data_IF_343194588352
#
_entry.id   IF_343194588352
#
_cell.length_a   1.000
_cell.length_b   1.000
_cell.length_c   1.000
_cell.angle_alpha   90.00
_cell.angle_beta   90.00
_cell.angle_gamma   90.00
#
_symmetry.space_group_name_H-M   'P 1'
#
loop_
_entity.id
_entity.type
_entity.pdbx_description
1 polymer ?
#
# COMPACT_ATOMS: atom_id res chain seq x y z
N UNK A 1 -11.55 25.89 -24.56
CA UNK A 1 -10.61 26.99 -24.71
C UNK A 1 -10.62 27.76 -25.73
N UNK A 2 -9.46 28.78 -25.36
CA UNK A 2 -9.58 30.53 -26.26
C UNK A 2 -9.77 30.17 -27.28
N UNK A 3 -9.68 30.28 -28.66
CA UNK A 3 -9.53 30.13 -29.82
C UNK A 3 -7.99 30.57 -30.04
N UNK A 4 -7.35 31.64 -29.25
CA UNK A 4 -5.73 31.88 -29.72
C UNK A 4 -5.09 30.97 -29.46
N UNK A 5 -5.24 30.22 -27.99
CA UNK A 5 -4.52 28.97 -27.84
C UNK A 5 -4.67 27.92 -28.62
N UNK A 6 -5.44 27.61 -29.50
CA UNK A 6 -5.24 26.47 -30.32
C UNK A 6 -4.96 26.90 -31.36
N UNK A 7 -5.32 28.21 -31.68
CA UNK A 7 -3.88 28.93 -33.00
C UNK A 7 -2.65 29.09 -32.71
N UNK A 8 -2.37 29.10 -31.43
CA UNK A 8 -0.89 28.70 -31.05
C UNK A 8 -0.32 27.45 -31.25
N UNK A 9 -1.02 26.10 -30.71
CA UNK A 9 -0.47 24.73 -30.98
C UNK A 9 -0.77 24.60 -32.93
N UNK A 10 -1.55 25.11 -33.48
CA UNK A 10 -1.41 25.18 -35.12
C UNK A 10 0.27 25.58 -35.23
N UNK A 11 0.18 27.06 -34.80
CA UNK A 11 1.21 27.48 -34.96
C UNK A 11 3.22 26.65 -34.94
N UNK A 12 2.54 26.21 -33.82
CA UNK A 12 3.47 25.55 -33.20
C UNK A 12 4.01 24.10 -34.05
N UNK A 13 3.05 24.10 -34.84
CA UNK A 13 3.31 22.75 -36.22
C UNK A 13 2.23 21.22 -35.21
N UNK A 14 1.33 21.86 -34.25
CA UNK A 14 0.47 20.80 -33.99
C UNK A 14 -0.28 20.34 -35.09
N UNK A 15 -0.77 18.82 -35.39
CA UNK A 15 -1.58 18.69 -36.24
C UNK A 15 -2.82 18.82 -36.09
N UNK A 16 -4.37 17.98 -37.14
CA UNK A 16 -5.44 18.72 -36.56
C UNK A 16 -5.88 17.83 -35.62
N UNK A 17 -5.14 16.58 -35.57
CA UNK A 17 -5.77 14.96 -34.56
C UNK A 17 -5.15 15.58 -33.49
N UNK A 18 -4.01 16.42 -33.10
CA UNK A 18 -3.44 16.77 -31.62
C UNK A 18 -4.28 18.05 -31.10
N UNK A 19 -5.04 18.70 -32.07
CA UNK A 19 -5.38 19.62 -31.50
C UNK A 19 -6.88 19.21 -30.84
N UNK A 20 -7.40 18.33 -32.06
CA UNK A 20 -8.40 17.59 -31.29
C UNK A 20 -8.60 16.99 -30.18
N UNK A 21 -7.64 15.88 -30.08
CA UNK A 21 -7.48 15.72 -28.85
C UNK A 21 -7.33 16.52 -27.77
N UNK A 22 -6.36 17.11 -27.47
CA UNK A 22 -6.03 18.55 -26.87
C UNK A 22 -7.42 19.05 -26.24
N UNK A 23 -8.13 19.11 -27.15
CA UNK A 23 -9.87 19.80 -26.96
C UNK A 23 -10.53 18.79 -25.83
N UNK A 24 -10.33 17.55 -26.39
CA UNK A 24 -11.22 16.32 -25.68
C UNK A 24 -10.55 16.21 -24.51
N UNK A 25 -9.09 16.33 -24.16
CA UNK A 25 -8.66 16.00 -22.86
C UNK A 25 -8.48 17.00 -22.41
N UNK A 26 -8.82 18.75 -22.58
CA UNK A 26 -8.87 19.91 -21.85
C UNK A 26 -10.20 19.87 -20.81
N UNK A 27 -11.30 19.24 -21.42
CA UNK A 27 -12.19 19.11 -21.17
C UNK A 27 -12.46 18.22 -19.46
N UNK A 28 -11.33 17.80 -19.40
CA UNK A 28 -11.18 16.80 -17.90
C UNK A 28 -10.87 17.51 -16.67
N UNK A 29 -10.51 19.00 -17.35
CA UNK A 29 -9.49 19.80 -16.15
C UNK A 29 -10.49 21.49 -15.94
N UNK A 30 -10.09 21.51 -14.88
CA UNK A 30 -10.87 23.32 -14.73
C UNK A 30 -10.32 24.01 -14.63
N UNK A 31 -8.99 24.23 -14.77
CA UNK A 31 -7.89 25.02 -15.25
C UNK A 31 -7.36 24.69 -15.98
N UNK A 32 -6.35 25.97 -17.15
CA UNK A 32 -5.63 25.55 -17.87
C UNK A 32 -4.31 25.49 -17.22
N UNK A 33 -3.96 25.94 -16.34
CA UNK A 33 -2.71 25.21 -15.25
C UNK A 33 -2.61 24.01 -15.32
N UNK A 34 -3.75 23.22 -14.75
CA UNK A 34 -3.57 22.00 -14.59
C UNK A 34 -3.45 20.77 -15.94
N UNK A 35 -3.76 21.42 -17.14
CA UNK A 35 -3.50 20.90 -18.62
C UNK A 35 -2.16 21.16 -18.83
N UNK A 36 -1.85 22.61 -19.03
CA UNK A 36 -0.56 22.72 -18.67
C UNK A 36 0.98 21.84 -17.91
N UNK A 37 0.48 21.33 -16.62
CA UNK A 37 1.28 20.43 -15.77
C UNK A 37 1.56 19.20 -16.47
N UNK A 38 0.13 18.82 -16.66
CA UNK A 38 0.17 17.39 -17.18
C UNK A 38 0.72 17.32 -18.30
N UNK A 39 0.43 18.03 -19.87
CA UNK A 39 0.47 18.26 -20.98
C UNK A 39 1.19 19.61 -21.47
N UNK A 40 2.38 20.17 -20.93
CA UNK A 40 2.87 21.22 -21.76
C UNK A 40 2.95 21.26 -23.01
N UNK A 41 2.75 22.61 -23.45
CA UNK A 41 2.78 22.58 -25.29
C UNK A 41 4.19 23.45 -25.46
N UNK A 42 4.59 23.85 -24.59
CA UNK A 42 6.05 24.55 -24.83
C UNK A 42 7.00 23.95 -23.35
N UNK A 43 8.72 24.08 -23.49
CA UNK A 43 9.48 24.11 -22.24
C UNK A 43 8.83 25.34 -21.53
N UNK A 44 8.40 26.47 -21.55
CA UNK A 44 8.47 27.88 -20.27
C UNK A 44 6.92 27.08 -20.13
N UNK A 45 6.05 26.78 -20.74
CA UNK A 45 4.98 26.35 -19.88
C UNK A 45 5.02 25.49 -19.33
N UNK A 46 5.71 24.29 -19.93
CA UNK A 46 6.26 22.90 -18.68
C UNK A 46 6.82 23.74 -17.47
N UNK A 47 8.26 24.59 -18.16
CA UNK A 47 8.62 24.72 -16.51
C UNK A 47 7.74 26.03 -15.58
N UNK A 48 7.15 26.77 -16.44
CA UNK A 48 5.96 27.53 -15.00
C UNK A 48 5.17 26.64 -14.28
N UNK A 49 4.94 25.15 -15.06
CA UNK A 49 3.79 24.43 -14.29
C UNK A 49 4.53 23.20 -13.83
N UNK A 50 5.93 23.10 -14.01
CA UNK A 50 6.51 22.14 -13.19
C UNK A 50 5.70 22.47 -12.02
N UNK A 51 5.78 21.00 -10.99
CA UNK A 51 4.82 20.90 -10.23
C UNK A 51 4.80 21.73 -8.80
N UNK A 52 3.33 21.54 -8.30
CA UNK A 52 3.34 21.94 -7.02
C UNK A 52 3.75 20.72 -5.71
N UNK A 53 4.51 21.08 -5.23
CA UNK A 53 4.77 20.10 -4.26
C UNK A 53 3.07 19.37 -3.69
N UNK A 54 3.25 18.03 -3.12
CA UNK A 54 2.06 17.96 -2.50
C UNK A 54 1.79 18.13 -1.31
N UNK A 55 3.18 18.18 -0.54
CA UNK A 55 3.55 18.03 1.38
C UNK A 55 3.85 19.09 1.33
N UNK A 56 3.34 19.94 2.42
CA UNK A 56 4.22 20.76 3.20
C UNK A 56 5.35 20.80 3.85
N UNK A 57 6.33 21.31 3.83
CA UNK A 57 8.04 21.22 4.09
C UNK A 57 7.74 21.02 5.24
N UNK A 58 7.21 21.83 6.04
CA UNK A 58 7.41 22.05 7.64
C UNK A 58 6.37 20.92 8.44
N UNK A 59 5.15 20.35 7.83
CA UNK A 59 4.34 19.16 8.52
C UNK A 59 5.48 18.10 8.13
N UNK A 60 5.69 17.80 6.73
CA UNK A 60 6.95 16.25 6.98
C UNK A 60 7.77 16.75 7.95
N UNK A 61 8.76 17.71 8.29
CA UNK A 61 9.43 17.87 9.00
C UNK A 61 9.64 17.47 10.88
N UNK A 62 7.97 17.37 10.88
CA UNK A 62 8.22 16.98 11.82
C UNK A 62 8.23 15.80 12.27
N UNK A 63 7.65 14.71 11.26
CA UNK A 63 8.06 13.56 11.39
C UNK A 63 9.72 13.03 11.80
N UNK A 64 10.68 13.65 11.54
CA UNK A 64 11.85 13.53 11.98
C UNK A 64 12.34 12.80 12.95
N UNK A 65 11.29 13.69 14.55
CA UNK A 65 11.46 13.44 15.64
C UNK A 65 11.47 11.43 15.84
N UNK A 66 10.36 10.87 15.02
CA UNK A 66 10.04 10.00 14.86
C UNK A 66 11.16 8.69 14.09
N UNK A 67 11.74 8.96 13.40
CA UNK A 67 12.79 8.65 12.56
C UNK A 67 13.92 8.36 13.41
N UNK A 68 14.36 7.30 13.14
CA UNK A 68 15.63 6.37 13.59
C UNK A 68 16.11 4.83 13.18
N UNK A 69 17.11 4.63 13.42
CA UNK A 69 17.90 3.02 13.31
C UNK A 69 16.56 2.30 13.24
N UNK A 70 16.72 1.57 12.66
CA UNK A 70 15.86 -0.26 12.99
C UNK A 70 16.54 -0.90 14.12
N UNK A 71 16.28 -1.51 14.81
CA UNK A 71 16.66 -1.85 16.48
C UNK A 71 17.53 -3.42 15.52
N UNK A 72 17.00 -4.05 14.82
CA UNK A 72 17.08 -5.26 13.82
C UNK A 72 16.68 -5.27 12.40
N UNK A 73 17.32 -6.12 12.06
CA UNK A 73 17.91 -6.28 10.64
C UNK A 73 18.02 -7.92 9.84
N UNK A 74 17.60 -8.18 9.48
CA UNK A 74 17.11 -9.51 9.33
C UNK A 74 16.23 -9.80 7.68
N UNK A 75 15.37 -10.81 8.16
CA UNK A 75 14.04 -11.50 7.23
C UNK A 75 13.40 -12.59 7.81
N UNK A 76 12.45 -12.39 7.07
CA UNK A 76 11.32 -13.49 7.97
C UNK A 76 11.40 -14.99 6.89
N UNK A 77 11.27 -16.06 7.50
CA UNK A 77 11.34 -17.40 6.95
C UNK A 77 10.41 -18.09 7.47
N UNK A 78 9.60 -19.40 7.08
CA UNK A 78 9.12 -20.46 7.01
C UNK A 78 10.03 -21.61 6.59
N UNK A 79 9.12 -22.97 7.35
CA UNK A 79 10.07 -23.83 6.54
C UNK A 79 9.95 -23.84 4.68
N UNK A 80 9.87 -22.87 4.38
CA UNK A 80 9.78 -22.86 2.73
C UNK A 80 9.38 -21.41 2.21
N UNK A 81 9.74 -21.26 1.22
CA UNK A 81 9.94 -19.79 0.44
C UNK A 81 8.55 -19.85 0.20
N UNK A 82 7.62 -20.64 -0.41
CA UNK A 82 5.85 -20.61 -1.31
C UNK A 82 5.25 -21.90 -0.77
N UNK A 83 3.92 -21.71 -0.75
CA UNK A 83 2.88 -22.74 -0.64
C UNK A 83 2.90 -23.10 0.83
N UNK A 84 1.96 -23.74 1.36
CA UNK A 84 1.73 -24.07 2.71
C UNK A 84 3.16 -24.26 3.71
N UNK A 85 4.44 -24.56 3.52
CA UNK A 85 4.97 -24.71 4.10
C UNK A 85 5.37 -23.08 4.33
N UNK A 86 5.66 -22.18 3.65
CA UNK A 86 6.31 -20.61 3.96
C UNK A 86 5.55 -19.86 5.35
N UNK A 87 4.42 -20.53 5.33
CA UNK A 87 3.57 -20.45 6.59
C UNK A 87 4.04 -21.29 7.64
N UNK A 88 4.55 -22.23 7.83
CA UNK A 88 4.76 -23.28 9.06
C UNK A 88 6.48 -22.59 9.65
N UNK A 89 6.10 -22.36 11.07
CA UNK A 89 7.25 -22.60 11.79
C UNK A 89 7.90 -20.95 11.90
N UNK A 90 6.99 -20.04 11.59
CA UNK A 90 7.20 -18.47 10.65
C UNK A 90 7.86 -17.71 11.72
N UNK A 91 9.38 -17.38 11.77
CA UNK A 91 10.44 -17.16 12.74
C UNK A 91 11.15 -15.89 11.97
N UNK A 92 11.61 -14.49 12.63
CA UNK A 92 12.26 -13.74 12.30
C UNK A 92 13.86 -14.27 12.76
N UNK A 93 14.79 -14.23 11.66
CA UNK A 93 16.47 -14.16 11.36
C UNK A 93 17.07 -13.40 11.54
N UNK A 94 18.32 -12.92 12.23
CA UNK A 94 19.18 -11.69 11.86
C UNK A 94 19.61 -11.68 10.73
N UNK A 95 20.24 -10.97 10.53
CA UNK A 95 20.88 -10.74 9.25
C UNK A 95 21.62 -9.29 9.01
N UNK A 96 22.77 -8.64 9.48
CA UNK A 96 22.74 -7.57 9.11
C UNK A 96 23.12 -6.80 7.53
N UNK A 97 22.85 -7.86 6.47
CA UNK A 97 22.80 -7.69 5.15
C UNK A 97 21.38 -8.26 4.61
N UNK A 98 20.54 -8.48 5.78
CA UNK A 98 19.00 -8.31 5.40
C UNK A 98 18.47 -7.12 4.29
N UNK A 99 17.26 -7.21 3.86
CA UNK A 99 16.26 -5.70 3.55
C UNK A 99 15.59 -5.43 4.15
N UNK A 100 14.89 -6.21 5.41
CA UNK A 100 13.90 -5.96 6.86
C UNK A 100 14.56 -5.43 7.77
N UNK A 101 14.11 -4.25 8.18
CA UNK A 101 14.01 -3.66 9.11
C UNK A 101 13.31 -3.23 9.92
N UNK A 102 13.41 -3.56 11.15
CA UNK A 102 12.43 -3.71 12.28
C UNK A 102 12.63 -2.93 13.35
N UNK A 103 11.67 -2.16 14.03
CA UNK A 103 11.59 -0.79 14.85
C UNK A 103 10.87 -1.71 15.89
N UNK A 104 10.35 -2.35 16.04
CA UNK A 104 9.59 -3.24 17.36
C UNK A 104 8.94 -4.60 16.59
N UNK A 105 9.57 -5.48 17.53
CA UNK A 105 9.18 -6.90 17.08
C UNK A 105 7.67 -7.25 17.03
N UNK A 106 6.85 -7.94 17.14
CA UNK A 106 5.45 -8.26 16.98
C UNK A 106 5.39 -8.68 18.62
N UNK A 107 4.27 -8.24 19.36
CA UNK A 107 4.19 -8.34 20.43
C UNK A 107 2.82 -9.13 20.99
N UNK A 108 3.08 -10.31 21.80
CA UNK A 108 2.27 -11.44 22.00
C UNK A 108 1.41 -11.02 23.58
N UNK A 109 0.33 -11.05 23.52
CA UNK A 109 -0.98 -11.27 25.08
C UNK A 109 -1.04 -12.64 25.56
N UNK A 110 -0.43 -13.24 26.33
CA UNK A 110 -1.08 -14.78 27.16
C UNK A 110 -2.61 -14.68 27.04
N UNK A 111 -3.18 -13.82 27.97
CA UNK A 111 -4.30 -13.83 28.30
C UNK A 111 -5.43 -13.19 27.94
N UNK A 112 -5.00 -12.40 26.14
CA UNK A 112 -5.62 -11.73 25.43
C UNK A 112 -5.43 -11.59 24.65
N UNK A 113 -6.13 -11.55 23.15
CA UNK A 113 -5.77 -10.81 21.64
C UNK A 113 -6.21 -9.83 21.35
N UNK A 114 -5.20 -8.77 20.43
CA UNK A 114 -5.55 -7.71 19.87
C UNK A 114 -6.21 -7.69 18.56
N UNK A 115 -6.86 -7.99 18.25
CA UNK A 115 -7.60 -7.88 16.91
C UNK A 115 -7.22 -6.60 16.10
N UNK A 116 -7.30 -7.00 14.55
CA UNK A 116 -7.33 -5.71 13.75
C UNK A 116 -5.65 -4.90 13.72
N UNK A 117 -4.91 -5.35 14.63
CA UNK A 117 -3.56 -4.71 15.16
C UNK A 117 -2.79 -4.49 14.35
N UNK A 118 -2.31 -5.56 13.33
CA UNK A 118 -1.30 -5.14 12.71
C UNK A 118 -1.70 -5.47 11.19
N UNK A 119 -1.36 -4.27 10.38
CA UNK A 119 -1.73 -4.27 8.47
C UNK A 119 -0.59 -4.25 7.91
N UNK A 120 -0.33 -5.46 7.12
CA UNK A 120 1.15 -5.38 6.33
C UNK A 120 0.67 -4.69 4.87
N UNK A 121 1.41 -3.99 4.01
CA UNK A 121 0.96 -3.17 3.14
C UNK A 121 2.48 -3.42 2.04
N UNK A 122 1.57 -3.93 0.69
CA UNK A 122 2.91 -4.34 -0.12
C UNK A 122 2.65 -3.44 -1.45
N UNK A 123 3.65 -2.89 -1.92
CA UNK A 123 3.82 -1.67 -3.19
C UNK A 123 4.81 -2.51 -3.94
N UNK A 124 4.77 -2.89 -5.01
CA UNK A 124 5.19 -4.00 -5.92
C UNK A 124 5.83 -2.98 -7.11
N UNK A 125 7.46 -2.97 -7.03
CA UNK A 125 8.29 -2.60 -8.15
C UNK A 125 8.88 -3.65 -9.08
N UNK A 126 10.32 -3.43 -9.06
CA UNK A 126 10.64 -4.11 -10.08
C UNK A 126 12.29 -5.37 -9.72
N UNK A 127 12.73 -5.55 -10.68
CA UNK A 127 13.80 -6.50 -10.55
C UNK A 127 14.83 -5.84 -10.81
N UNK A 128 14.63 -4.78 -11.96
CA UNK A 128 16.32 -4.45 -12.55
C UNK A 128 16.71 -2.98 -11.79
N UNK A 129 17.69 -2.33 -11.99
CA UNK A 129 18.26 -1.49 -11.26
C UNK A 129 17.77 -0.30 -11.30
N UNK A 130 16.99 -0.19 -12.47
CA UNK A 130 16.35 1.18 -12.77
C UNK A 130 14.90 0.95 -12.75
N UNK A 131 14.34 -0.21 -11.91
CA UNK A 131 12.65 -0.35 -11.82
C UNK A 131 12.64 -0.13 -10.13
N UNK A 132 11.47 0.60 -9.97
CA UNK A 132 10.91 1.15 -9.28
C UNK A 132 11.53 -0.32 -7.83
N UNK A 133 11.09 0.35 -6.50
CA UNK A 133 11.41 -0.50 -5.43
C UNK A 133 10.44 -0.90 -4.56
N UNK A 134 10.69 -2.55 -4.59
CA UNK A 134 9.55 -3.00 -4.11
C UNK A 134 9.80 -2.82 -2.17
N UNK A 135 8.39 -2.66 -1.52
CA UNK A 135 7.78 -2.21 -0.10
C UNK A 135 7.48 -3.06 0.24
N UNK A 136 7.21 -3.66 1.74
CA UNK A 136 6.85 -3.91 2.42
C UNK A 136 6.69 -3.76 4.11
N UNK A 137 5.73 -3.04 4.07
CA UNK A 137 5.42 -2.00 5.53
C UNK A 137 4.60 -2.57 6.32
N UNK A 138 5.15 -2.36 7.93
CA UNK A 138 4.37 -3.22 8.86
C UNK A 138 3.95 -2.34 9.94
N UNK A 139 2.28 -2.32 10.02
CA UNK A 139 1.48 -0.95 10.53
C UNK A 139 1.27 -1.54 11.70
N UNK A 140 1.94 -0.89 13.35
CA UNK A 140 0.66 -1.68 14.49
C UNK A 140 -0.02 -0.56 14.87
N UNK A 141 -1.32 -0.91 15.20
CA UNK A 141 -2.16 0.19 15.05
C UNK A 141 -2.96 0.14 16.93
N UNK A 142 -2.06 -0.73 17.60
CA UNK A 142 -2.12 -1.20 19.00
C UNK A 142 -2.78 0.21 19.53
N UNK A 143 -2.20 1.17 19.65
CA UNK A 143 -2.43 2.65 20.22
C UNK A 143 -3.82 3.40 19.81
N UNK A 144 -4.19 3.32 18.66
CA UNK A 144 -5.33 3.52 18.50
C UNK A 144 -6.75 3.69 19.43
N UNK A 145 -6.34 1.92 20.20
CA UNK A 145 -7.63 2.22 21.22
C UNK A 145 -7.18 2.89 22.69
N UNK A 146 -6.48 3.65 22.69
CA UNK A 146 -6.10 4.75 23.20
C UNK A 146 -6.38 6.16 22.88
N UNK A 147 -6.91 6.35 21.68
CA UNK A 147 -6.41 7.52 21.08
C UNK A 147 -5.05 8.01 20.74
N UNK A 148 -4.41 6.83 20.33
CA UNK A 148 -3.11 7.11 20.20
C UNK A 148 -3.03 6.92 18.82
N UNK A 149 -1.61 6.85 17.86
CA UNK A 149 -1.25 7.09 16.67
C UNK A 149 -0.90 5.40 16.40
N UNK A 150 -0.58 5.05 15.09
CA UNK A 150 -0.35 3.79 14.42
C UNK A 150 0.87 4.21 14.13
N UNK A 151 1.85 2.86 14.27
CA UNK A 151 3.54 2.85 14.03
C UNK A 151 3.59 2.32 13.28
N UNK A 152 5.20 2.85 12.06
CA UNK A 152 5.24 2.00 11.63
C UNK A 152 6.06 1.14 12.31
N UNK A 153 6.71 -0.09 12.41
CA UNK A 153 7.16 -1.26 13.44
C UNK A 153 7.55 -1.96 12.64
N UNK A 154 7.91 -2.30 11.32
CA UNK A 154 8.63 -2.58 10.57
C UNK A 154 8.56 -2.67 9.14
N UNK A 155 9.51 -2.77 7.83
CA UNK A 155 9.79 -2.59 6.63
C UNK A 155 10.69 -3.33 5.62
N UNK A 156 10.33 -3.55 4.82
CA UNK A 156 11.67 -4.66 4.10
C UNK A 156 11.41 -3.56 2.96
N UNK A 157 12.49 -3.60 2.43
CA UNK A 157 12.64 -2.45 0.81
C UNK A 157 13.91 -3.09 -0.12
N UNK A 158 13.96 -3.69 -1.28
CA UNK A 158 14.80 -4.27 -2.10
C UNK A 158 14.13 -4.21 -3.60
N UNK A 159 15.03 -4.78 -4.28
CA UNK A 159 14.28 -5.68 -5.78
C UNK A 159 14.26 -7.29 -5.46
N UNK A 160 13.11 -7.23 -5.68
CA UNK A 160 13.05 -9.10 -5.75
C UNK A 160 11.60 -8.93 -6.74
N UNK A 161 11.62 -10.34 -7.51
CA UNK A 161 10.78 -11.13 -7.73
C UNK A 161 8.81 -11.17 -7.44
N UNK A 162 8.22 -10.52 -8.29
CA UNK A 162 6.78 -9.98 -7.57
C UNK A 162 6.46 -11.44 -6.74
N UNK A 163 6.05 -12.52 -7.76
CA UNK A 163 6.27 -14.00 -6.93
C UNK A 163 6.53 -14.28 -5.62
N UNK A 164 8.07 -14.13 -5.69
CA UNK A 164 8.62 -14.30 -4.05
C UNK A 164 8.56 -12.81 -3.17
N UNK A 165 8.47 -11.67 -3.80
CA UNK A 165 7.41 -10.54 -2.97
C UNK A 165 6.26 -11.24 -2.27
N UNK A 166 5.47 -11.22 -2.50
CA UNK A 166 4.19 -11.61 -2.27
C UNK A 166 4.34 -12.78 -1.13
N UNK A 167 4.85 -13.83 -1.43
CA UNK A 167 5.01 -14.97 -0.23
C UNK A 167 5.91 -14.51 0.91
N UNK A 168 6.99 -13.38 0.25
CA UNK A 168 7.49 -12.88 1.82
C UNK A 168 7.08 -12.27 2.57
N UNK A 169 6.11 -11.04 1.64
CA UNK A 169 4.75 -10.11 2.48
C UNK A 169 4.05 -11.39 3.53
N UNK A 170 3.90 -12.29 2.66
CA UNK A 170 2.69 -12.69 3.75
C UNK A 170 3.11 -13.71 4.62
N UNK A 171 4.58 -14.53 4.49
CA UNK A 171 5.28 -14.64 5.73
C UNK A 171 5.57 -13.30 6.88
N UNK A 172 5.93 -12.25 6.26
CA UNK A 172 5.97 -11.02 7.23
C UNK A 172 4.34 -10.72 8.18
N UNK A 173 3.75 -10.76 7.76
CA UNK A 173 2.27 -10.50 7.92
C UNK A 173 1.43 -11.90 8.44
N UNK A 174 2.14 -12.91 8.92
CA UNK A 174 2.26 -14.21 9.45
C UNK A 174 2.71 -13.93 10.97
N UNK A 175 4.11 -13.36 10.63
CA UNK A 175 4.93 -12.99 11.74
C UNK A 175 4.10 -12.09 13.00
N UNK A 176 3.48 -11.20 12.01
CA UNK A 176 3.03 -9.88 12.73
C UNK A 176 1.26 -10.26 13.43
N UNK A 177 1.21 -11.34 13.59
CA UNK A 177 -0.25 -12.01 14.74
C UNK A 177 -1.24 -12.22 13.25
N UNK A 178 -0.93 -12.85 11.95
CA UNK A 178 -1.68 -12.83 11.05
C UNK A 178 -2.29 -11.49 10.58
N UNK A 179 -1.54 -10.43 10.24
CA UNK A 179 -1.90 -9.24 10.16
C UNK A 179 -2.67 -9.15 8.54
N UNK A 180 -3.48 -8.09 8.47
CA UNK A 180 -4.68 -7.63 6.77
C UNK A 180 -3.15 -7.79 6.06
N UNK A 181 -3.52 -8.19 5.41
CA UNK A 181 -2.09 -8.32 3.90
C UNK A 181 -2.83 -7.89 3.09
N UNK A 182 -2.17 -6.19 2.64
CA UNK A 182 -2.79 -5.59 1.28
C UNK A 182 -1.81 -5.64 0.62
N UNK A 183 -2.03 -6.09 -0.51
CA UNK A 183 -1.21 -5.64 -2.01
C UNK A 183 -1.33 -5.43 -2.88
N UNK A 184 -0.65 -4.53 -3.56
CA UNK A 184 -0.97 -3.51 -4.67
C UNK A 184 -1.18 -4.27 -5.92
N UNK A 185 -2.37 -4.41 -6.83
CA UNK A 185 -2.35 -4.97 -8.07
C UNK A 185 -2.70 -3.62 -8.80
N UNK A 186 -1.26 -3.63 -9.56
CA UNK A 186 -1.22 -2.56 -10.74
C UNK A 186 -1.14 -3.85 -12.01
N UNK A 187 -2.23 -3.59 -12.89
CA UNK A 187 -2.45 -4.60 -13.81
C UNK A 187 -2.08 -3.73 -14.95
N UNK A 188 -2.57 -2.48 -15.30
CA UNK A 188 -3.08 -2.36 -16.55
C UNK A 188 -3.10 -0.47 -16.84
N UNK A 189 -1.54 0.17 -16.33
CA UNK A 189 -1.42 1.23 -17.03
C UNK A 189 -0.09 1.60 -17.43
N UNK A 190 0.24 0.27 -18.02
CA UNK A 190 1.79 0.76 -19.31
C UNK A 190 1.14 0.34 -20.65
N UNK A 191 1.28 1.59 -21.32
CA UNK A 191 0.54 1.78 -23.03
C UNK A 191 2.28 0.91 -23.37
N UNK A 192 1.58 -0.35 -23.75
CA UNK A 192 1.92 -1.26 -25.29
C UNK A 192 0.93 -2.32 -25.61
N UNK A 193 0.20 -1.79 -26.57
CA UNK A 193 -0.72 -2.62 -26.68
C UNK A 193 -0.42 -3.83 -27.55
N UNK A 194 0.91 -3.67 -27.73
CA UNK A 194 1.59 -4.84 -28.44
C UNK A 194 2.04 -6.50 -27.54
N UNK A 195 2.09 -6.01 -26.29
CA UNK A 195 2.59 -6.79 -25.05
C UNK A 195 1.14 -7.66 -24.41
N UNK A 196 0.49 -7.23 -24.97
CA UNK A 196 -0.96 -8.29 -24.09
C UNK A 196 -1.49 -9.79 -24.38
N UNK A 197 -0.58 -10.25 -25.24
CA UNK A 197 -0.36 -11.89 -25.38
C UNK A 197 0.28 -12.83 -24.86
N UNK A 198 1.01 -12.47 -24.32
CA UNK A 198 1.65 -13.19 -22.68
C UNK A 198 1.49 -12.90 -21.64
N UNK A 199 1.00 -11.75 -20.79
CA UNK A 199 0.99 -11.14 -19.85
C UNK A 199 -0.58 -10.96 -19.05
N UNK A 200 -1.28 -12.22 -19.38
CA UNK A 200 -2.60 -11.83 -18.81
C UNK A 200 -2.52 -12.32 -17.03
N UNK A 201 -2.97 -11.05 -16.04
CA UNK A 201 -3.03 -11.13 -14.85
C UNK A 201 -2.02 -11.94 -13.81
N UNK A 202 -1.06 -11.58 -14.04
CA UNK A 202 0.08 -12.46 -12.86
C UNK A 202 0.40 -12.05 -11.60
N UNK A 203 -0.53 -10.70 -11.33
CA UNK A 203 -1.20 -10.18 -10.27
C UNK A 203 -1.98 -10.94 -9.29
N UNK A 204 -3.25 -11.06 -9.87
CA UNK A 204 -4.56 -11.95 -9.88
C UNK A 204 -3.96 -13.40 -9.20
N UNK A 205 -3.54 -13.95 -10.36
CA UNK A 205 -2.91 -15.15 -9.84
C UNK A 205 -1.93 -15.45 -8.91
N UNK A 206 -0.97 -14.65 -8.89
CA UNK A 206 -0.54 -14.41 -7.43
C UNK A 206 -1.67 -14.48 -5.78
N UNK A 207 -2.14 -13.67 -6.01
CA UNK A 207 -2.85 -12.83 -4.97
C UNK A 207 -4.06 -14.36 -4.53
N UNK A 208 -4.25 -15.07 -5.62
CA UNK A 208 -5.25 -16.75 -5.68
C UNK A 208 -4.59 -17.32 -4.75
N UNK A 209 -3.07 -17.55 -5.42
CA UNK A 209 -2.22 -18.34 -4.72
C UNK A 209 -1.98 -18.34 -3.37
N UNK A 210 -1.80 -16.84 -2.56
CA UNK A 210 -1.54 -16.17 -1.43
C UNK A 210 -3.00 -16.51 -0.78
N UNK A 211 -4.00 -16.66 -1.15
CA UNK A 211 -5.10 -16.64 -0.75
C UNK A 211 -5.75 -18.19 -0.55
N UNK A 212 -5.21 -19.22 -0.93
CA UNK A 212 -4.91 -20.73 -0.25
C UNK A 212 -4.17 -20.73 0.61
N UNK A 213 -3.77 -20.38 1.00
CA UNK A 213 -2.21 -20.02 2.30
C UNK A 213 -2.83 -19.45 3.31
N UNK A 214 -3.20 -18.34 3.03
CA UNK A 214 -3.48 -17.19 3.95
C UNK A 214 -4.87 -16.27 4.31
N UNK A 215 -5.57 -16.70 4.93
CA UNK A 215 -6.64 -16.21 5.42
C UNK A 215 -6.99 -15.01 5.57
N UNK A 216 -6.07 -14.04 6.15
CA UNK A 216 -6.17 -12.11 6.30
C UNK A 216 -5.97 -11.51 5.07
N UNK A 217 -6.26 -12.11 3.83
CA UNK A 217 -5.68 -11.07 2.34
C UNK A 217 -6.94 -9.99 2.65
N UNK A 218 -6.57 -8.78 2.03
CA UNK A 218 -7.67 -7.88 1.60
C UNK A 218 -8.11 -8.34 0.49
N UNK A 219 -9.46 -7.84 0.58
CA UNK A 219 -10.47 -7.60 -0.76
C UNK A 219 -10.91 -6.33 -1.11
N UNK A 220 -11.28 -6.05 -1.67
CA UNK A 220 -12.10 -5.02 -2.37
C UNK A 220 -13.74 -4.82 -2.11
N UNK A 221 -14.05 -4.07 -1.53
CA UNK A 221 -15.18 -4.27 -1.08
C UNK A 221 -16.24 -4.36 -2.28
N UNK A 222 -17.04 -5.43 -2.01
CA UNK A 222 -17.95 -5.87 -3.04
C UNK A 222 -18.86 -4.61 -3.17
N UNK A 223 -20.25 -4.16 -3.78
CA UNK A 223 -21.47 -3.79 -3.91
C UNK A 223 -22.59 -4.92 -3.68
N UNK A 224 -23.82 -4.25 -2.94
CA UNK A 224 -24.70 -5.14 -2.74
C UNK A 224 -25.28 -6.16 -4.59
N UNK A 225 -25.15 -5.34 -5.40
CA UNK A 225 -25.07 -6.16 -6.88
C UNK A 225 -23.91 -7.08 -7.09
N UNK A 226 -22.87 -7.08 -6.81
CA UNK A 226 -21.83 -7.66 -6.99
C UNK A 226 -21.83 -8.98 -6.20
N UNK A 227 -22.20 -8.95 -4.96
CA UNK A 227 -22.73 -10.19 -3.79
C UNK A 227 -24.36 -10.71 -4.44
N UNK A 228 -25.23 -10.29 -5.08
CA UNK A 228 -26.65 -10.81 -5.82
C UNK A 228 -25.73 -11.77 -7.16
N UNK A 229 -25.27 -11.29 -7.45
CA UNK A 229 -25.01 -11.46 -9.03
C UNK A 229 -23.74 -12.51 -8.63
N UNK A 230 -23.35 -13.05 -7.74
CA UNK A 230 -21.94 -13.51 -7.34
C UNK A 230 -20.65 -13.16 -8.29
N UNK A 231 -20.01 -11.87 -8.33
CA UNK A 231 -19.13 -11.29 -8.57
C UNK A 231 -18.30 -12.29 -7.74
N UNK A 232 -16.92 -12.71 -8.85
CA UNK A 232 -15.93 -13.08 -7.69
C UNK A 232 -15.37 -12.33 -6.91
N UNK A 233 -14.84 -12.59 -5.68
CA UNK A 233 -14.00 -11.73 -4.94
C UNK A 233 -12.86 -10.82 -5.69
N UNK A 234 -12.22 -9.51 -5.63
CA UNK A 234 -10.98 -9.32 -5.91
C UNK A 234 -10.11 -9.07 -5.08
N UNK A 235 -8.86 -9.69 -5.08
CA UNK A 235 -8.12 -9.78 -3.68
C UNK A 235 -6.72 -8.30 -4.38
N UNK A 236 -6.17 -7.88 -3.56
CA UNK A 236 -5.14 -6.41 -3.76
C UNK A 236 -6.20 -5.36 -3.30
N UNK A 237 -5.58 -4.26 -3.29
CA UNK A 237 -5.69 -3.25 -3.44
C UNK A 237 -5.21 -2.02 -4.52
N UNK A 238 -6.15 -2.07 -6.23
CA UNK A 238 -6.22 -2.10 -6.95
C UNK A 238 -5.88 -0.14 -7.38
N UNK A 239 -4.63 0.29 -7.37
CA UNK A 239 -4.48 1.64 -7.74
C UNK A 239 -4.80 2.40 -9.15
N UNK A 240 -5.43 3.16 -9.61
CA UNK A 240 -5.76 3.50 -10.79
C UNK A 240 -5.53 5.04 -10.72
N UNK A 241 -6.36 5.91 -11.82
CA UNK A 241 -6.93 7.58 -12.05
C UNK A 241 -7.92 7.46 -10.70
N UNK A 242 -8.93 7.17 -10.37
CA UNK A 242 -9.38 7.76 -9.08
C UNK A 242 -8.90 7.31 -7.54
N UNK A 243 -8.65 5.88 -7.55
CA UNK A 243 -7.68 5.32 -6.11
C UNK A 243 -6.63 6.64 -5.47
N UNK A 244 -5.91 6.71 -6.42
CA UNK A 244 -4.63 6.92 -6.54
C UNK A 244 -5.00 8.17 -5.39
N UNK A 245 -5.83 9.50 -6.43
CA UNK A 245 -5.69 10.58 -5.56
C UNK A 245 -6.73 10.47 -4.36
N UNK A 246 -7.55 9.90 -4.16
CA UNK A 246 -8.05 9.09 -3.10
C UNK A 246 -7.03 8.98 -1.73
N UNK A 247 -6.39 7.88 -2.31
CA UNK A 247 -5.04 7.65 -0.90
C UNK A 247 -4.54 8.64 -0.70
N UNK A 248 -3.48 9.61 -1.26
CA UNK A 248 -2.72 10.79 -1.41
C UNK A 248 -3.65 12.01 -0.92
N UNK A 249 -5.06 12.68 -1.09
CA UNK A 249 -6.08 13.03 -0.17
C UNK A 249 -5.29 12.73 0.99
N UNK A 250 -5.91 11.54 1.93
CA UNK A 250 -5.93 11.03 2.88
C UNK A 250 -4.36 11.13 3.82
N UNK A 251 -3.74 10.43 2.79
CA UNK A 251 -1.85 11.02 3.34
C UNK A 251 -1.78 12.32 3.85
N UNK A 252 -2.20 13.42 2.91
CA UNK A 252 -2.21 14.48 2.87
C UNK A 252 -2.49 15.33 4.39
N UNK A 253 -3.88 14.86 4.88
CA UNK A 253 -4.65 15.15 6.12
C UNK A 253 -3.77 14.17 7.27
N UNK A 254 -3.25 13.21 6.97
CA UNK A 254 -2.34 12.46 8.00
C UNK A 254 -1.20 13.43 8.10
N UNK A 255 -0.41 13.22 7.14
CA UNK A 255 1.04 14.86 7.56
C UNK A 255 0.15 15.70 8.04
N UNK A 256 -0.44 16.40 7.67
CA UNK A 256 -0.80 17.68 8.01
C UNK A 256 -1.10 17.62 9.75
N UNK A 257 -2.03 16.31 9.59
CA UNK A 257 -2.30 16.47 10.95
C UNK A 257 -1.05 15.51 12.35
N UNK A 258 -0.67 14.83 11.53
CA UNK A 258 0.55 14.39 12.33
C UNK A 258 0.19 13.04 12.62
N UNK A 259 -0.50 12.33 11.87
CA UNK A 259 -1.86 11.24 12.66
C UNK A 259 -0.98 9.74 12.53
N UNK A 260 0.14 9.46 12.17
CA UNK A 260 1.22 8.49 12.49
C UNK A 260 2.37 8.57 13.12
N UNK A 261 3.56 7.35 13.29
CA UNK A 261 4.81 7.79 13.82
C UNK A 261 5.61 7.06 12.23
N UNK A 262 5.99 8.06 11.73
CA UNK A 262 7.03 7.18 10.79
C UNK A 262 8.67 6.98 11.55
N UNK A 263 9.06 5.95 10.65
CA UNK A 263 10.41 5.44 11.44
C UNK A 263 11.97 5.72 10.35
N UNK A 264 11.13 6.07 9.14
CA UNK A 264 12.48 5.45 7.98
C UNK A 264 12.46 7.05 7.54
N UNK A 265 13.38 7.59 7.40
CA UNK A 265 13.29 8.79 7.10
C UNK A 265 13.98 9.17 5.59
N UNK A 266 13.95 7.74 4.44
CA UNK A 266 13.78 8.11 3.44
C UNK A 266 12.40 8.68 2.85
N UNK A 267 11.48 7.48 3.53
CA UNK A 267 10.24 7.99 3.17
C UNK A 267 9.82 9.36 3.25
N UNK A 268 9.96 10.46 3.96
CA UNK A 268 10.01 11.82 4.28
C UNK A 268 10.76 12.58 2.97
N UNK A 269 11.60 11.31 2.36
CA UNK A 269 12.32 12.56 1.07
C UNK A 269 11.22 12.62 0.07
N UNK A 270 10.89 11.30 -0.02
CA UNK A 270 10.00 10.93 -0.70
C UNK A 270 8.70 12.24 -0.65
N UNK A 271 8.19 12.49 0.44
CA UNK A 271 7.14 13.09 0.76
C UNK A 271 7.55 15.01 0.03
N UNK A 272 9.01 14.62 -0.10
CA UNK A 272 9.28 16.15 -0.35
C UNK A 272 9.12 16.08 -1.63
N UNK A 273 9.84 15.02 -2.27
CA UNK A 273 9.74 15.21 -3.86
C UNK A 273 8.65 14.42 -4.68
N UNK A 274 7.45 14.75 -3.72
CA UNK A 274 6.07 14.44 -4.47
C UNK A 274 5.74 15.77 -4.61
N UNK A 275 4.95 15.39 -6.13
CA UNK A 275 4.34 16.56 -7.12
C UNK A 275 2.92 16.19 -7.25
N UNK A 276 2.60 17.38 -8.04
CA UNK A 276 1.14 17.34 -8.33
C UNK A 276 1.05 18.49 -9.78
N UNK A 277 1.42 17.57 -10.88
CA UNK A 277 1.18 18.13 -12.28
C UNK A 277 -0.21 17.88 -12.50
N UNK A 278 -1.16 19.15 -12.28
CA UNK A 278 -2.17 19.07 -12.53
C UNK A 278 -3.07 18.40 -12.13
N UNK A 279 -3.79 17.01 -12.82
CA UNK A 279 -4.74 15.91 -12.02
C UNK A 279 -3.46 14.83 -11.99
N UNK A 280 -2.41 15.04 -12.00
CA UNK A 280 -1.45 13.58 -12.04
C UNK A 280 -0.73 13.83 -10.64
N UNK A 281 -0.31 12.82 -10.00
CA UNK A 281 0.60 12.63 -8.86
C UNK A 281 1.50 11.58 -9.10
N UNK A 282 2.61 12.45 -8.86
CA UNK A 282 4.09 11.58 -9.34
C UNK A 282 5.47 12.21 -8.44
N UNK A 283 6.19 11.47 -8.47
CA UNK A 283 7.07 11.82 -8.09
C UNK A 283 8.01 12.73 -8.86
N UNK A 284 8.85 13.72 -8.58
CA UNK A 284 9.59 14.40 -9.34
C UNK A 284 10.59 13.66 -10.14
N UNK A 285 10.95 13.97 -11.60
CA UNK A 285 12.06 13.56 -12.01
C UNK A 285 13.48 12.70 -11.36
N UNK A 286 13.15 11.55 -11.78
CA UNK A 286 14.29 10.85 -10.92
C UNK A 286 14.46 10.36 -9.46
N UNK A 287 13.20 10.41 -8.53
CA UNK A 287 12.85 10.35 -7.69
C UNK A 287 11.73 9.24 -7.51
N UNK A 288 11.51 8.38 -6.78
CA UNK A 288 10.51 7.45 -6.18
C UNK A 288 9.99 7.90 -5.35
N UNK A 289 8.51 6.79 -5.34
CA UNK A 289 7.36 7.25 -4.65
C UNK A 289 6.81 5.73 -3.70
N UNK A 290 7.71 4.75 -4.04
CA UNK A 290 7.10 3.28 -3.36
C UNK A 290 7.18 3.27 -1.93
N UNK A 291 7.85 3.94 -1.36
CA UNK A 291 7.93 4.16 0.43
C UNK A 291 6.48 5.03 0.85
N UNK A 292 6.07 5.84 -0.23
CA UNK A 292 5.13 7.02 -0.12
C UNK A 292 3.98 6.27 -0.27
N UNK A 293 3.88 5.59 -1.58
CA UNK A 293 2.95 5.11 -1.83
C UNK A 293 2.06 3.65 -0.97
N UNK A 294 2.95 2.73 -0.41
CA UNK A 294 2.53 2.23 0.87
C UNK A 294 1.98 2.77 2.04
N UNK A 295 2.40 3.92 2.24
CA UNK A 295 1.68 5.32 2.96
C UNK A 295 1.01 5.31 3.17
N UNK A 296 0.69 5.52 1.65
CA UNK A 296 -0.83 6.07 1.17
C UNK A 296 -1.68 4.66 1.35
N UNK A 297 -1.78 4.01 0.53
CA UNK A 297 -2.81 3.02 0.96
C UNK A 297 -2.96 2.41 1.96
N UNK A 298 -1.66 2.13 3.02
CA UNK A 298 -1.63 1.73 4.22
C UNK A 298 -2.62 2.59 5.94
N UNK A 299 -2.40 3.52 5.03
CA UNK A 299 -2.88 4.78 5.90
C UNK A 299 -4.30 5.11 5.70
N UNK A 300 -4.69 4.72 4.57
CA UNK A 300 -6.20 4.47 3.89
C UNK A 300 -7.16 3.43 4.61
N UNK A 301 -6.13 2.38 4.85
CA UNK A 301 -7.27 1.25 4.68
C UNK A 301 -7.29 1.50 6.68
N UNK A 302 -5.98 1.72 6.90
CA UNK A 302 -6.13 2.03 8.49
C UNK A 302 -7.49 2.61 9.23
N UNK A 303 -7.21 3.77 8.63
CA UNK A 303 -8.03 4.83 9.02
C UNK A 303 -9.93 4.78 8.72
N UNK A 304 -9.84 4.59 7.34
CA UNK A 304 -11.35 4.01 6.79
C UNK A 304 -11.69 3.08 6.53
N UNK A 305 -11.40 1.80 6.12
CA UNK A 305 -11.73 0.15 6.01
C UNK A 305 -11.25 -0.54 7.07
N UNK A 306 -10.49 -0.24 8.13
CA UNK A 306 -10.87 -1.32 9.30
C UNK A 306 -10.92 -0.66 10.65
N UNK A 307 -11.50 -1.81 11.25
CA UNK A 307 -12.25 -1.60 12.26
C UNK A 307 -11.24 -1.24 13.16
N UNK A 308 -11.87 -0.58 14.55
CA UNK A 308 -10.67 0.00 15.20
C UNK A 308 -10.44 -1.49 16.01
N UNK A 309 -8.73 -1.33 16.67
CA UNK A 309 -8.29 -2.90 17.49
C UNK A 309 -9.09 -2.92 18.77
N UNK A 310 -8.90 -4.25 19.27
CA UNK A 310 -9.80 -4.38 20.37
C UNK A 310 -9.30 -5.63 20.95
N UNK A 311 -9.17 -5.37 22.63
CA UNK A 311 -8.76 -6.11 23.50
C UNK A 311 -9.79 -7.56 23.41
N UNK A 312 -9.58 -8.66 22.96
CA UNK A 312 -10.69 -9.39 23.66
C UNK A 312 -9.61 -11.04 24.45
N UNK A 313 -10.30 -11.29 25.79
CA UNK A 313 -10.15 -11.77 26.57
C UNK A 313 -9.96 -13.10 25.82
N UNK A 314 -9.04 -14.27 26.14
CA UNK A 314 -9.33 -15.49 26.00
C UNK A 314 -9.69 -15.87 26.85
N UNK A 315 -11.09 -16.39 26.69
CA UNK A 315 -11.96 -17.59 27.72
C UNK A 315 -11.09 -18.88 27.76
N UNK A 316 -10.83 -18.87 28.97
CA UNK A 316 -10.28 -20.02 29.91
C UNK A 316 -11.54 -21.26 29.43
N UNK A 317 -11.35 -22.21 28.34
CA UNK A 317 -12.68 -23.06 28.47
C UNK A 317 -12.20 -23.63 29.83
N UNK A 318 -13.55 -23.62 30.29
CA UNK A 318 -13.58 -24.46 31.80
C UNK A 318 -13.83 -25.65 31.43
N UNK A 319 -12.98 -26.36 31.10
CA UNK A 319 -12.98 -27.90 30.95
C UNK A 319 -14.09 -28.21 32.11
N UNK A 320 -15.45 -28.33 31.60
CA UNK A 320 -16.78 -28.87 31.91
C UNK A 320 -16.65 -30.09 32.08
N UNK A 321 -16.09 -31.07 32.86
CA UNK A 321 -15.50 -32.55 33.18
C UNK A 321 -17.18 -32.78 33.38
N UNK A 322 -17.53 -33.45 32.30
CA UNK A 322 -18.92 -34.33 32.15
C UNK A 322 -18.66 -34.98 33.10
N UNK A 323 -19.23 -35.27 34.22
CA UNK A 323 -18.81 -36.66 35.51
C UNK A 323 -20.49 -37.58 34.39
N UNK A 324 -19.64 -38.52 34.01
CA UNK A 324 -21.10 -39.02 33.31
C UNK A 324 -21.07 -39.94 34.71
N UNK A 325 -22.64 -39.82 35.46
CA UNK A 325 -23.26 -40.64 36.02
C UNK A 325 -23.75 -41.79 35.58
N UNK A 326 -22.74 -42.52 35.84
CA UNK A 326 -23.63 -44.19 35.59
C UNK A 326 -24.42 -44.24 36.60
N UNK A 327 -25.85 -44.71 36.24
CA UNK A 327 -26.97 -45.14 37.08
C UNK A 327 -26.42 -46.91 36.53
N UNK A 328 -26.19 -47.43 37.86
CA UNK A 328 -25.70 -48.64 38.20
C UNK A 328 -25.52 -48.53 39.66
N UNK A 329 -26.89 -49.46 40.39
CA UNK A 329 -26.80 -49.23 41.51
C UNK A 329 -28.28 -48.27 42.15
N UNK A 330 -29.02 -49.33 42.72
CA UNK A 330 -29.31 -49.49 43.76
C UNK A 330 -30.93 -50.34 43.58
N UNK A 331 -31.01 -51.14 43.41
CA UNK A 331 -31.34 -52.05 44.55
C UNK A 331 -32.61 -52.39 45.06
#
# INVERSE_FOLDING_TARGET
EPGTYLWKLWTLGAPLEAINWYIAERKKFTDHADMAAGYPTDDIEAFKHSGARVFAEDKVDKFKKGCRAPKYIGDVYGDGYKGKKCMQNVRFCEDKQGQLWIWNLPEFFDDCKVTNRYLVVVDIGGRSKGADWSVIVVIDRYWMMEGGKPHIVAQWYGHIDMDLLAWKAAQIAKYYDNALLVIESNTLETKDKEHILEGGDQSEFILNQIKDVYDNLYARKQSESDIKNKVPVKYGFHTNVATKPMVISVLVQVIREQLYVERDERCLFEYLTYEKNGTVYEAADGKHDDLLMTRAIGLHICFNEMEMPRMITKETRKLTRRVSVSAATIG
#
